data_IF_674902915001
#
_entry.id   IF_674902915001
#
_cell.length_a   1.000
_cell.length_b   1.000
_cell.length_c   1.000
_cell.angle_alpha   90.00
_cell.angle_beta   90.00
_cell.angle_gamma   90.00
#
_symmetry.space_group_name_H-M   'P 1'
#
loop_
_entity.id
_entity.type
_entity.pdbx_description
1 polymer ?
#
# COMPACT_ATOMS: atom_id res chain seq x y z
N UNK A 1 -1.16 3.63 -15.25
CA UNK A 1 -1.76 3.42 -13.94
C UNK A 1 -3.18 4.26 -13.66
N UNK A 2 -3.60 5.61 -14.35
CA UNK A 2 -4.43 5.76 -14.21
C UNK A 2 -5.82 4.86 -14.69
N UNK A 3 -5.72 4.28 -16.28
CA UNK A 3 -7.33 2.97 -15.93
C UNK A 3 -7.27 2.28 -14.76
N UNK A 4 -6.24 1.66 -13.94
CA UNK A 4 -6.57 0.62 -12.90
C UNK A 4 -7.21 1.24 -11.80
N UNK A 5 -6.88 2.41 -11.83
CA UNK A 5 -7.17 3.36 -10.21
C UNK A 5 -8.94 3.52 -10.96
N UNK A 6 -9.60 4.13 -12.04
CA UNK A 6 -10.87 4.70 -12.16
C UNK A 6 -11.80 3.06 -11.83
N UNK A 7 -10.86 2.02 -12.38
CA UNK A 7 -11.58 0.51 -12.20
C UNK A 7 -11.62 0.76 -10.80
N UNK A 8 -10.84 0.21 -10.07
CA UNK A 8 -10.77 0.64 -8.80
C UNK A 8 -12.08 1.25 -8.04
N UNK A 9 -12.08 2.51 -8.36
CA UNK A 9 -13.14 3.73 -8.14
C UNK A 9 -14.82 2.71 -8.81
N UNK A 10 -14.70 2.68 -9.47
CA UNK A 10 -16.25 2.20 -9.57
C UNK A 10 -16.47 0.73 -8.87
N UNK A 11 -15.45 0.10 -8.37
CA UNK A 11 -15.87 -0.64 -7.56
C UNK A 11 -16.08 -0.49 -5.82
N UNK A 12 -15.97 0.97 -5.73
CA UNK A 12 -16.05 1.67 -4.21
C UNK A 12 -17.27 2.72 -4.56
N UNK A 13 -17.59 3.04 -5.37
CA UNK A 13 -18.65 4.12 -5.85
C UNK A 13 -19.62 3.36 -5.10
N UNK A 14 -20.72 2.39 -4.79
CA UNK A 14 -21.32 1.91 -4.19
C UNK A 14 -21.50 1.67 -2.90
N UNK A 15 -20.42 1.71 -2.04
CA UNK A 15 -20.23 1.75 -0.67
C UNK A 15 -20.24 3.39 -0.30
N UNK A 16 -19.92 4.54 -1.50
CA UNK A 16 -20.10 5.92 -1.48
C UNK A 16 -21.92 6.33 -1.57
N UNK A 17 -22.48 5.18 -1.89
CA UNK A 17 -23.76 6.13 -1.73
C UNK A 17 -24.53 5.98 -3.36
N UNK A 18 -23.06 5.53 -4.78
CA UNK A 18 -23.40 6.13 -6.10
C UNK A 18 -23.21 4.65 -6.87
N UNK A 19 -24.21 4.67 -7.52
CA UNK A 19 -24.21 3.74 -8.60
C UNK A 19 -23.58 3.84 -10.20
N UNK A 20 -22.68 3.08 -10.16
CA UNK A 20 -21.79 4.01 -11.95
C UNK A 20 -22.96 3.46 -13.17
N UNK A 21 -23.16 4.26 -14.03
CA UNK A 21 -24.30 3.89 -15.31
C UNK A 21 -23.16 4.07 -16.39
N UNK A 22 -22.11 4.87 -16.47
CA UNK A 22 -21.36 4.73 -17.46
C UNK A 22 -19.65 4.81 -17.62
N UNK A 23 -18.85 4.20 -17.65
CA UNK A 23 -17.09 5.06 -17.64
C UNK A 23 -16.64 5.56 -18.83
N UNK A 24 -15.91 6.16 -18.81
CA UNK A 24 -15.05 7.40 -19.94
C UNK A 24 -16.56 7.76 -20.58
N UNK A 25 -17.70 8.37 -20.04
CA UNK A 25 -18.69 8.46 -21.14
C UNK A 25 -18.78 9.79 -21.12
N UNK A 26 -18.36 9.86 -23.30
CA UNK A 26 -18.05 11.14 -23.61
C UNK A 26 -19.26 12.09 -24.15
N UNK A 27 -18.84 13.08 -24.25
CA UNK A 27 -19.70 14.16 -24.77
C UNK A 27 -19.70 14.82 -25.81
N UNK A 28 -20.79 14.87 -26.67
CA UNK A 28 -20.96 15.34 -27.97
C UNK A 28 -21.59 16.78 -28.24
N UNK A 29 -21.35 17.46 -29.28
CA UNK A 29 -21.88 18.72 -29.64
C UNK A 29 -21.85 18.68 -31.00
N UNK A 30 -22.93 18.75 -32.05
CA UNK A 30 -22.97 18.83 -33.34
C UNK A 30 -22.20 17.73 -34.04
N UNK A 31 -22.63 16.38 -33.66
CA UNK A 31 -20.74 15.56 -33.60
C UNK A 31 -19.82 15.04 -32.97
N UNK A 32 -19.35 16.39 -32.65
CA UNK A 32 -18.15 17.17 -32.16
C UNK A 32 -17.77 16.79 -30.87
N UNK A 33 -16.44 15.53 -29.99
CA UNK A 33 -16.74 15.18 -28.75
C UNK A 33 -15.85 17.03 -28.64
N UNK A 34 -16.81 17.28 -27.22
CA UNK A 34 -16.53 18.64 -26.79
C UNK A 34 -16.02 17.94 -25.12
N UNK A 35 -16.19 16.83 -24.39
CA UNK A 35 -15.33 16.46 -23.34
C UNK A 35 -15.72 14.90 -22.97
N UNK A 36 -15.01 14.83 -22.30
CA UNK A 36 -14.77 13.55 -21.54
C UNK A 36 -15.67 13.38 -20.00
N UNK A 37 -16.38 12.24 -19.33
CA UNK A 37 -16.42 12.37 -17.93
C UNK A 37 -15.73 10.81 -17.88
N UNK A 38 -14.98 11.20 -16.66
CA UNK A 38 -14.13 9.12 -16.26
C UNK A 38 -15.38 8.29 -15.74
N UNK A 39 -16.53 8.96 -14.73
CA UNK A 39 -17.57 8.38 -14.37
C UNK A 39 -18.67 8.98 -14.46
N UNK A 40 -19.83 8.12 -14.95
CA UNK A 40 -21.07 8.80 -14.29
C UNK A 40 -21.79 7.60 -13.73
N UNK A 41 -22.64 8.68 -12.39
CA UNK A 41 -22.89 7.87 -11.59
C UNK A 41 -24.47 8.36 -11.50
N UNK A 42 -25.28 7.41 -10.43
CA UNK A 42 -26.48 7.46 -9.63
C UNK A 42 -26.68 7.79 -8.40
N UNK A 43 -27.28 8.71 -7.25
CA UNK A 43 -27.07 8.17 -6.14
C UNK A 43 -28.53 7.44 -5.78
N UNK A 44 -28.77 7.41 -4.66
CA UNK A 44 -30.25 6.38 -4.37
C UNK A 44 -31.87 7.74 -5.15
N UNK A 45 -31.52 8.78 -4.72
CA UNK A 45 -32.09 9.94 -5.20
C UNK A 45 -32.24 10.35 -6.23
N UNK A 46 -31.85 9.43 -7.49
CA UNK A 46 -31.70 9.51 -8.46
C UNK A 46 -30.95 10.94 -9.23
N UNK A 47 -29.89 11.71 -8.34
CA UNK A 47 -28.91 12.97 -8.80
C UNK A 47 -28.02 12.33 -9.23
N UNK A 48 -28.07 12.57 -10.66
CA UNK A 48 -26.76 12.47 -11.74
C UNK A 48 -25.44 13.25 -11.39
N UNK A 49 -24.26 12.49 -11.14
CA UNK A 49 -23.16 12.83 -10.60
C UNK A 49 -22.13 12.56 -12.08
N UNK A 50 -21.59 13.53 -12.34
CA UNK A 50 -20.48 13.22 -13.10
C UNK A 50 -19.01 13.57 -12.27
N UNK A 51 -18.49 12.32 -12.07
CA UNK A 51 -17.26 11.62 -11.36
C UNK A 51 -15.93 11.84 -12.27
N UNK A 52 -14.94 12.78 -11.45
CA UNK A 52 -13.53 13.22 -12.06
C UNK A 52 -12.55 12.14 -10.84
N UNK A 53 -11.92 11.59 -11.76
CA UNK A 53 -11.03 10.44 -10.69
C UNK A 53 -9.92 10.99 -11.15
N UNK A 54 -9.26 11.62 -9.64
CA UNK A 54 -7.29 11.91 -9.70
C UNK A 54 -6.41 10.86 -9.03
N UNK A 55 -6.04 9.94 -9.77
CA UNK A 55 -4.80 9.20 -8.25
C UNK A 55 -3.87 9.77 -7.69
N UNK A 56 -3.86 11.42 -7.81
CA UNK A 56 -3.05 11.79 -7.03
C UNK A 56 -4.03 13.26 -6.31
N UNK A 57 -3.33 14.02 -6.36
CA UNK A 57 -4.44 15.72 -5.60
C UNK A 57 -4.55 15.93 -6.67
N UNK A 58 -5.46 16.94 -6.57
CA UNK A 58 -6.23 17.69 -7.43
C UNK A 58 -6.12 19.23 -7.23
N UNK A 59 -5.62 19.73 -9.08
CA UNK A 59 -5.46 20.86 -8.75
C UNK A 59 -6.54 22.03 -9.18
N UNK A 60 -6.22 23.12 -9.59
CA UNK A 60 -7.24 24.29 -10.04
C UNK A 60 -7.99 23.43 -11.08
N UNK A 61 -6.71 23.03 -12.40
CA UNK A 61 -7.51 22.99 -13.29
C UNK A 61 -8.29 21.67 -13.37
N UNK A 62 -8.03 20.47 -12.69
CA UNK A 62 -8.76 19.16 -12.15
C UNK A 62 -9.97 19.81 -11.76
N UNK A 63 -10.24 20.49 -11.06
CA UNK A 63 -11.88 21.65 -10.21
C UNK A 63 -12.80 21.77 -11.46
N UNK A 64 -11.62 22.63 -12.31
CA UNK A 64 -12.44 23.52 -13.87
C UNK A 64 -13.08 22.35 -14.32
N UNK A 65 -12.01 21.23 -14.94
CA UNK A 65 -12.50 20.24 -16.06
C UNK A 65 -13.78 19.42 -15.34
N UNK A 66 -13.67 19.08 -13.89
CA UNK A 66 -15.40 18.48 -13.18
C UNK A 66 -16.42 19.27 -13.47
N UNK A 67 -16.24 20.44 -12.77
CA UNK A 67 -17.17 21.40 -13.18
C UNK A 67 -17.72 21.78 -14.41
N UNK A 68 -17.03 22.24 -15.71
CA UNK A 68 -17.34 21.99 -17.05
C UNK A 68 -17.98 20.77 -17.60
N UNK A 69 -17.61 19.63 -17.51
CA UNK A 69 -17.70 18.84 -17.83
C UNK A 69 -18.89 18.22 -17.26
N UNK A 70 -19.51 18.43 -16.03
CA UNK A 70 -20.59 18.43 -15.46
C UNK A 70 -21.98 18.85 -15.52
N UNK A 71 -21.28 20.58 -16.24
CA UNK A 71 -22.54 21.12 -16.51
C UNK A 71 -23.06 20.86 -17.77
N UNK A 72 -21.80 20.51 -18.91
CA UNK A 72 -22.29 20.36 -20.31
C UNK A 72 -23.49 19.20 -20.07
N UNK A 73 -24.09 18.10 -19.62
CA UNK A 73 -24.72 17.30 -19.46
C UNK A 73 -25.69 17.17 -18.20
N UNK A 74 -25.85 18.67 -17.55
CA UNK A 74 -26.58 18.43 -16.89
C UNK A 74 -26.33 17.76 -15.06
N UNK A 75 -25.38 17.28 -14.90
CA UNK A 75 -25.25 16.29 -13.93
C UNK A 75 -24.33 17.20 -12.64
N UNK A 76 -24.42 16.65 -11.48
CA UNK A 76 -23.45 17.26 -10.35
C UNK A 76 -21.83 17.04 -10.83
N UNK A 77 -21.34 18.06 -10.47
CA UNK A 77 -19.77 17.71 -10.52
C UNK A 77 -19.25 16.86 -8.90
N UNK A 78 -18.52 16.10 -9.28
CA UNK A 78 -17.78 15.32 -8.31
C UNK A 78 -16.28 15.16 -8.42
N UNK A 79 -15.22 15.49 -7.88
CA UNK A 79 -14.37 14.63 -7.71
C UNK A 79 -13.51 13.90 -6.93
N UNK A 80 -13.03 12.41 -7.22
CA UNK A 80 -12.51 11.31 -6.29
C UNK A 80 -10.90 11.70 -6.41
N UNK A 81 -10.21 11.98 -5.22
CA UNK A 81 -8.56 12.44 -5.22
C UNK A 81 -8.22 11.81 -4.05
N UNK A 82 -6.39 11.95 -4.02
CA UNK A 82 -5.79 11.80 -2.53
C UNK A 82 -6.18 13.28 -1.63
N UNK A 83 -5.98 14.41 -2.51
CA UNK A 83 -5.98 15.68 -1.77
C UNK A 83 -6.21 16.66 -2.61
N UNK A 84 -6.27 18.00 -2.00
CA UNK A 84 -6.25 19.10 -2.87
C UNK A 84 -4.14 19.54 -2.73
N UNK A 85 -4.09 19.97 -3.77
CA UNK A 85 -2.47 20.15 -4.77
C UNK A 85 -2.09 21.26 -4.17
N UNK A 86 -3.14 22.67 -3.61
CA UNK A 86 -3.13 23.58 -3.36
C UNK A 86 -3.92 23.80 -2.69
N UNK A 87 -4.31 25.08 -1.87
CA UNK A 87 -5.16 25.97 -0.92
C UNK A 87 -6.54 26.52 -1.89
N UNK A 88 -5.70 27.11 -3.18
CA UNK A 88 -6.85 27.69 -4.43
C UNK A 88 -7.59 26.64 -5.20
N UNK A 89 -7.16 25.35 -5.25
CA UNK A 89 -8.19 24.18 -6.16
C UNK A 89 -9.24 24.14 -4.81
N UNK A 90 -8.94 24.48 -3.24
CA UNK A 90 -10.25 24.08 -2.70
C UNK A 90 -10.93 25.15 -2.81
N UNK A 91 -10.62 26.24 -2.45
CA UNK A 91 -11.62 27.60 -2.64
C UNK A 91 -12.26 27.31 -4.08
N UNK A 92 -11.80 27.13 -5.09
CA UNK A 92 -12.35 26.67 -6.14
C UNK A 92 -13.41 25.89 -6.21
N UNK A 93 -13.23 24.93 -5.91
CA UNK A 93 -13.78 24.04 -5.60
C UNK A 93 -15.46 23.96 -4.45
N UNK A 94 -15.14 24.64 -3.31
CA UNK A 94 -16.44 25.34 -2.85
C UNK A 94 -17.32 26.59 -3.71
N UNK A 95 -16.32 27.24 -4.71
CA UNK A 95 -17.03 28.47 -5.16
C UNK A 95 -18.03 27.76 -6.27
N UNK A 96 -17.08 27.03 -7.04
CA UNK A 96 -17.87 26.06 -7.74
C UNK A 96 -18.96 25.36 -7.81
N UNK A 97 -19.25 25.25 -6.44
CA UNK A 97 -20.09 23.66 -6.04
C UNK A 97 -19.76 22.37 -6.43
N UNK A 98 -18.16 22.13 -6.58
CA UNK A 98 -17.80 21.04 -6.54
C UNK A 98 -17.39 19.96 -5.85
N UNK A 99 -18.14 19.01 -5.44
CA UNK A 99 -18.00 17.85 -4.12
C UNK A 99 -16.68 17.09 -4.53
N UNK A 100 -15.98 17.42 -3.43
CA UNK A 100 -14.93 16.78 -2.87
C UNK A 100 -14.45 15.37 -2.24
N UNK A 101 -14.41 13.95 -2.93
CA UNK A 101 -14.32 13.03 -2.07
C UNK A 101 -12.80 12.58 -1.74
N UNK A 102 -12.26 12.73 -0.56
CA UNK A 102 -11.08 12.47 -0.21
C UNK A 102 -10.74 11.26 0.25
N UNK A 103 -9.93 10.25 -0.44
CA UNK A 103 -9.57 8.97 -0.15
C UNK A 103 -8.25 8.72 0.32
N UNK A 104 -8.23 7.79 1.38
CA UNK A 104 -6.80 7.55 2.13
C UNK A 104 -5.82 7.41 1.10
N UNK A 105 -4.89 7.46 1.76
CA UNK A 105 -3.29 6.67 0.96
C UNK A 105 -3.04 5.72 0.48
N UNK A 106 -3.83 5.18 0.97
CA UNK A 106 -3.60 3.51 1.17
C UNK A 106 -4.55 2.98 -0.19
N UNK A 107 -5.59 3.46 -0.50
CA UNK A 107 -6.51 3.41 -1.55
C UNK A 107 -6.04 3.62 -2.91
N UNK A 108 -5.10 4.25 -2.94
CA UNK A 108 -3.82 4.53 -3.69
C UNK A 108 -2.48 3.84 -4.05
N UNK A 109 -2.13 2.61 -3.35
CA UNK A 109 -0.95 2.10 -3.31
C UNK A 109 -1.02 1.23 -4.67
N UNK A 110 0.06 1.17 -5.84
CA UNK A 110 -0.46 0.40 -6.82
C UNK A 110 0.40 -1.05 -6.40
N UNK A 111 -0.19 -1.98 -7.52
CA UNK A 111 0.63 -3.52 -7.00
C UNK A 111 2.47 -3.01 -6.74
N UNK A 112 2.75 -2.42 -7.70
CA UNK A 112 4.38 -2.37 -7.49
C UNK A 112 4.72 -1.67 -6.01
N UNK A 113 4.31 -1.36 -5.83
CA UNK A 113 4.39 -0.22 -4.23
C UNK A 113 4.08 -0.82 -3.44
N UNK A 114 3.52 -2.16 -3.37
CA UNK A 114 3.05 -3.23 -2.75
C UNK A 114 4.42 -4.37 -2.75
N UNK A 115 4.60 -4.69 -4.15
CA UNK A 115 5.43 -5.62 -4.83
C UNK A 115 6.91 -5.00 -4.04
N UNK A 116 7.23 -4.03 -4.15
CA UNK A 116 8.49 -3.23 -3.39
C UNK A 116 8.25 -3.08 -1.82
N UNK A 117 7.42 -3.36 -1.58
CA UNK A 117 7.48 -2.62 0.03
C UNK A 117 7.54 -4.29 0.99
N UNK A 118 6.79 -6.08 0.13
CA UNK A 118 6.95 -7.08 0.47
C UNK A 118 8.37 -7.52 0.18
N UNK A 119 8.88 -7.05 -1.00
CA UNK A 119 10.56 -7.25 -1.44
C UNK A 119 11.47 -6.98 -0.22
N UNK A 120 11.08 -5.66 -0.08
CA UNK A 120 12.27 -4.68 1.17
C UNK A 120 12.07 -5.39 2.67
N UNK A 121 10.64 -5.84 3.19
CA UNK A 121 10.35 -5.88 3.87
C UNK A 121 11.04 -7.95 4.28
N UNK A 122 11.06 -8.14 3.04
CA UNK A 122 11.32 -9.86 3.21
C UNK A 122 13.14 -9.60 3.30
N UNK A 123 13.88 -8.64 2.06
CA UNK A 123 15.66 -8.21 2.24
C UNK A 123 16.09 -8.75 3.21
N UNK A 124 14.98 -7.37 4.10
CA UNK A 124 15.74 -6.87 5.33
C UNK A 124 15.43 -8.20 6.81
N UNK A 125 14.19 -8.77 6.54
CA UNK A 125 14.27 -9.89 7.40
C UNK A 125 14.67 -11.16 7.34
N UNK A 126 15.58 -11.35 6.14
CA UNK A 126 16.20 -12.39 5.92
C UNK A 126 17.79 -11.85 6.28
N UNK A 127 18.19 -10.47 6.35
CA UNK A 127 19.46 -10.21 6.57
C UNK A 127 19.40 -9.81 7.34
N UNK A 128 18.31 -9.29 8.68
CA UNK A 128 17.79 -9.36 10.42
C UNK A 128 18.42 -11.13 10.93
N UNK A 129 17.77 -12.23 10.42
CA UNK A 129 18.66 -13.74 10.61
C UNK A 129 19.68 -14.09 10.38
N UNK A 130 20.46 -13.33 9.26
CA UNK A 130 21.62 -13.77 9.14
C UNK A 130 22.51 -13.16 9.83
N UNK A 131 22.17 -12.01 9.97
CA UNK A 131 23.10 -11.25 11.39
C UNK A 131 22.76 -11.81 12.43
N UNK A 132 22.02 -12.50 13.23
CA UNK A 132 21.75 -12.98 13.92
C UNK A 132 22.27 -14.19 14.00
N UNK A 133 22.42 -15.10 12.93
CA UNK A 133 23.55 -16.41 12.82
C UNK A 133 24.83 -16.05 12.91
N UNK A 134 25.28 -15.29 12.29
CA UNK A 134 26.31 -15.16 11.78
C UNK A 134 27.23 -14.23 13.57
N UNK A 135 26.39 -13.64 14.31
CA UNK A 135 26.84 -12.97 15.74
C UNK A 135 26.80 -13.90 16.85
N UNK A 136 25.87 -14.42 16.87
CA UNK A 136 25.69 -15.74 17.91
C UNK A 136 26.91 -16.64 18.31
N UNK A 137 27.44 -16.89 19.60
CA UNK A 137 28.13 -17.52 19.97
C UNK A 137 27.42 -19.22 20.32
N UNK A 138 28.83 -20.01 20.08
CA UNK A 138 28.23 -21.53 20.64
C UNK A 138 27.20 -21.81 21.94
N UNK A 139 27.87 -20.94 22.83
CA UNK A 139 27.35 -20.53 24.67
C UNK A 139 25.77 -19.91 24.64
N UNK A 140 25.60 -18.90 23.36
CA UNK A 140 24.29 -18.21 23.19
C UNK A 140 23.57 -19.12 22.82
N UNK A 141 23.71 -19.69 21.47
CA UNK A 141 22.72 -20.75 21.06
C UNK A 141 22.12 -21.72 21.63
N UNK A 142 23.01 -22.54 22.59
CA UNK A 142 22.76 -23.78 23.55
C UNK A 142 21.92 -22.87 24.59
N UNK A 143 22.10 -21.75 25.20
CA UNK A 143 21.28 -20.72 25.83
C UNK A 143 20.13 -20.47 25.37
N UNK A 144 19.89 -20.11 24.43
CA UNK A 144 18.50 -19.76 23.64
C UNK A 144 17.69 -21.06 23.36
N UNK A 145 18.46 -22.23 22.78
CA UNK A 145 17.67 -23.72 22.79
C UNK A 145 17.22 -24.11 23.56
N UNK A 146 17.98 -23.82 24.70
CA UNK A 146 17.61 -24.98 26.12
C UNK A 146 16.71 -23.83 27.13
N UNK A 147 16.34 -22.55 26.72
CA UNK A 147 15.57 -21.75 27.79
C UNK A 147 14.42 -21.80 27.20
N UNK A 148 13.14 -21.33 27.86
CA UNK A 148 11.56 -21.48 27.66
C UNK A 148 11.41 -19.79 27.41
N UNK A 149 12.37 -18.90 27.40
CA UNK A 149 12.06 -17.73 27.45
C UNK A 149 13.46 -16.75 27.71
N UNK A 150 13.41 -15.50 27.63
CA UNK A 150 14.35 -14.26 27.50
C UNK A 150 15.30 -14.43 28.66
N UNK A 151 14.78 -14.37 30.04
CA UNK A 151 14.85 -14.30 31.51
C UNK A 151 15.77 -15.38 31.72
N UNK A 152 15.58 -16.48 31.53
CA UNK A 152 16.42 -18.11 31.68
C UNK A 152 17.57 -17.94 30.72
N UNK A 153 17.25 -17.20 29.55
CA UNK A 153 18.90 -16.87 28.68
C UNK A 153 19.68 -15.83 29.48
N UNK A 154 18.85 -14.98 30.09
CA UNK A 154 20.26 -14.15 30.70
C UNK A 154 20.83 -13.84 32.29
N UNK A 155 19.82 -15.39 32.66
CA UNK A 155 20.66 -15.99 33.60
C UNK A 155 21.96 -17.10 33.35
N UNK A 156 21.89 -17.48 32.25
CA UNK A 156 22.92 -18.25 31.57
C UNK A 156 24.33 -17.29 30.78
N UNK A 157 23.85 -16.62 30.15
CA UNK A 157 24.48 -15.38 29.26
C UNK A 157 24.29 -13.94 29.63
N UNK A 158 26.03 -13.36 29.44
CA UNK A 158 25.73 -12.16 29.52
C UNK A 158 24.31 -10.95 28.32
N UNK A 159 22.88 -10.98 28.89
CA UNK A 159 21.89 -10.47 27.91
C UNK A 159 22.51 -9.04 27.01
N UNK A 160 23.16 -8.25 27.69
CA UNK A 160 23.63 -6.95 27.48
C UNK A 160 24.45 -6.57 26.38
N UNK A 161 25.73 -7.76 26.73
CA UNK A 161 26.38 -8.30 25.47
C UNK A 161 25.34 -8.85 24.06
N UNK A 162 24.48 -10.05 24.59
CA UNK A 162 24.17 -10.69 23.67
C UNK A 162 23.26 -9.48 22.81
N UNK A 163 22.58 -8.66 23.50
CA UNK A 163 21.81 -7.96 22.86
C UNK A 163 22.49 -6.66 21.98
N UNK A 164 23.22 -6.39 22.61
CA UNK A 164 24.32 -4.94 21.90
C UNK A 164 24.81 -5.73 20.54
N UNK A 165 25.26 -6.59 20.66
CA UNK A 165 25.53 -7.32 18.73
C UNK A 165 24.38 -7.21 18.00
N UNK A 166 23.42 -7.52 18.48
CA UNK A 166 21.91 -7.90 17.41
C UNK A 166 21.61 -6.40 17.00
N UNK A 167 20.52 -6.43 15.98
CA UNK A 167 20.10 -5.87 15.08
C UNK A 167 18.44 -5.14 16.61
N UNK A 168 18.31 -3.78 16.12
CA UNK A 168 16.83 -3.73 17.75
C UNK A 168 15.78 -4.59 17.22
N UNK A 169 15.32 -4.98 15.66
CA UNK A 169 14.46 -5.90 15.05
C UNK A 169 14.95 -6.94 16.15
N UNK A 170 16.01 -7.93 16.10
CA UNK A 170 16.13 -9.33 16.63
C UNK A 170 16.67 -8.83 17.70
N UNK A 171 15.84 -8.16 18.28
CA UNK A 171 15.49 -8.09 20.05
C UNK A 171 14.12 -8.80 20.58
N UNK A 172 13.73 -10.00 19.53
CA UNK A 172 12.45 -10.55 20.13
C UNK A 172 13.09 -12.36 20.35
N UNK A 173 12.68 -12.65 20.95
CA UNK A 173 13.32 -13.87 21.98
C UNK A 173 12.64 -14.91 20.16
N UNK A 174 11.17 -14.79 19.95
CA UNK A 174 10.71 -16.02 19.26
C UNK A 174 11.56 -15.75 17.67
N UNK A 175 12.05 -14.54 17.58
CA UNK A 175 12.83 -14.47 16.55
C UNK A 175 14.39 -15.35 16.66
N UNK A 176 15.50 -15.03 17.71
CA UNK A 176 16.03 -15.74 18.23
C UNK A 176 15.91 -17.39 18.23
N UNK A 177 14.90 -17.82 18.44
CA UNK A 177 14.82 -19.30 18.40
C UNK A 177 14.56 -19.78 17.04
N UNK A 178 14.05 -18.91 16.48
CA UNK A 178 13.44 -19.38 14.74
C UNK A 178 15.18 -19.47 14.08
N UNK A 179 15.83 -18.03 14.51
CA UNK A 179 17.44 -17.87 14.07
C UNK A 179 18.27 -19.38 14.10
N UNK A 180 18.52 -20.02 15.82
CA UNK A 180 19.02 -20.74 15.82
C UNK A 180 18.92 -21.82 15.61
N UNK A 181 17.00 -22.55 15.14
CA UNK A 181 16.52 -23.08 14.57
C UNK A 181 17.30 -23.63 12.92
N UNK A 182 17.14 -22.17 12.53
CA UNK A 182 17.55 -22.22 11.19
C UNK A 182 19.12 -22.62 10.69
N UNK A 183 20.10 -21.86 12.26
CA UNK A 183 21.54 -22.22 11.82
C UNK A 183 22.27 -23.65 12.17
N UNK A 184 21.33 -24.56 12.90
CA UNK A 184 21.37 -26.01 13.06
C UNK A 184 20.78 -26.52 11.78
N UNK A 185 20.08 -26.20 11.27
CA UNK A 185 19.64 -26.61 9.87
C UNK A 185 20.10 -26.56 8.41
N UNK A 186 20.57 -25.15 8.58
CA UNK A 186 21.66 -24.89 7.21
C UNK A 186 22.78 -25.62 7.06
N UNK A 187 23.98 -26.22 7.94
CA UNK A 187 24.72 -27.27 7.47
C UNK A 187 24.06 -28.63 6.96
N UNK A 188 22.92 -29.27 7.18
CA UNK A 188 22.33 -30.09 7.01
C UNK A 188 21.97 -30.05 5.56
N UNK A 189 21.46 -28.65 4.84
CA UNK A 189 21.18 -28.41 3.79
C UNK A 189 21.95 -28.36 3.29
N UNK A 190 23.22 -27.16 3.21
CA UNK A 190 23.95 -27.41 2.32
C UNK A 190 25.41 -28.97 2.19
N UNK A 191 25.16 -29.64 2.90
CA UNK A 191 25.87 -30.89 3.23
C UNK A 191 24.72 -31.84 1.92
N UNK A 192 23.66 -31.31 1.87
CA UNK A 192 22.42 -32.05 1.20
C UNK A 192 22.68 -31.49 -0.15
N UNK A 193 22.64 -30.55 -0.45
CA UNK A 193 22.78 -29.88 -1.73
C UNK A 193 24.32 -30.12 -2.56
N UNK A 194 25.24 -30.30 -1.62
CA UNK A 194 26.69 -30.67 -2.45
C UNK A 194 26.32 -32.42 -2.74
N UNK A 195 25.98 -33.02 -1.98
CA UNK A 195 25.66 -34.43 -2.78
C UNK A 195 24.77 -34.83 -4.02
N UNK A 196 24.25 -33.79 -4.49
CA UNK A 196 23.12 -34.24 -5.50
C UNK A 196 23.74 -33.55 -6.74
N UNK A 197 23.97 -35.09 -7.39
CA UNK A 197 24.40 -34.74 -8.92
C UNK A 197 24.11 -33.74 -9.66
N UNK A 198 24.40 -33.09 -10.50
CA UNK A 198 24.17 -31.97 -11.43
C UNK A 198 23.73 -33.12 -12.46
N UNK A 199 22.44 -33.14 -12.88
CA UNK A 199 21.62 -33.61 -13.88
C UNK A 199 21.32 -32.76 -15.32
#
# INVERSE_FOLDING_TARGET
MGARFERYILDILPALGLFPKASRYKIYRNGVEIGEVDILATDENGVTYAVEVKAGKVDITGIRQAYINARLIGARPLVIARGYAEEGARELARELGVDVILLPDYLFLSVDDLYTAFTNAFVRSLTIVATVIANLQENEIEAIESCPDVNCVCQRVNCENLFNKLPREAKNYDLLVQAVKLSRLLPRLCAKAERTPQQ
#
